data_IF_606626365635
#
_entry.id   IF_606626365635
#
_cell.length_a   1.000
_cell.length_b   1.000
_cell.length_c   1.000
_cell.angle_alpha   90.00
_cell.angle_beta   90.00
_cell.angle_gamma   90.00
#
_symmetry.space_group_name_H-M   'P 1'
#
loop_
_entity.id
_entity.type
_entity.pdbx_description
1 polymer ?
#
# COMPACT_ATOMS: atom_id res chain seq x y z
N UNK A 1 -3.24 10.00 -0.94
CA UNK A 1 -2.54 9.24 -0.25
C UNK A 1 -1.27 8.69 -0.49
N UNK A 2 0.10 8.98 -0.14
CA UNK A 2 1.11 8.08 -0.73
C UNK A 2 1.06 6.59 -0.77
N UNK A 3 1.43 6.34 -1.88
CA UNK A 3 1.87 4.88 -1.90
C UNK A 3 3.13 4.50 -2.27
N UNK A 4 4.41 4.01 -1.30
CA UNK A 4 5.38 3.65 -1.84
C UNK A 4 5.41 1.78 -1.61
N UNK A 5 6.15 1.83 -3.00
CA UNK A 5 6.55 0.12 -3.66
C UNK A 5 7.02 -0.53 -2.57
N UNK A 6 6.56 -1.63 -2.16
CA UNK A 6 6.81 -2.42 -0.98
C UNK A 6 8.12 -3.26 -0.89
N UNK A 7 9.11 -3.42 -2.31
CA UNK A 7 9.97 -3.79 -2.33
C UNK A 7 11.24 -2.65 -2.06
N UNK A 8 10.69 -1.24 -2.10
CA UNK A 8 11.72 -0.30 -2.14
C UNK A 8 12.30 -0.88 -0.44
N UNK A 9 11.38 -1.18 0.26
CA UNK A 9 11.85 -1.28 1.89
C UNK A 9 12.22 -2.75 2.10
N UNK A 10 11.64 -3.84 1.45
CA UNK A 10 11.75 -5.00 1.96
C UNK A 10 12.02 -5.97 0.58
N UNK A 11 13.46 -5.44 -0.31
CA UNK A 11 13.76 -6.32 -1.18
C UNK A 11 13.68 -7.47 -1.28
N UNK A 12 14.16 -8.13 -0.18
CA UNK A 12 14.82 -9.72 0.21
C UNK A 12 12.85 -10.38 0.05
N UNK A 13 12.45 -9.61 0.98
CA UNK A 13 10.66 -10.36 0.82
C UNK A 13 10.18 -10.18 -0.61
N UNK A 14 10.38 -9.44 -1.12
CA UNK A 14 9.59 -8.46 -2.34
C UNK A 14 10.10 -9.63 -3.47
N UNK A 15 11.01 -10.18 -4.33
CA UNK A 15 11.97 -10.62 -4.64
C UNK A 15 11.26 -12.07 -4.58
N UNK A 16 11.09 -13.05 -3.57
CA UNK A 16 10.25 -14.29 -3.13
C UNK A 16 8.94 -14.28 -3.13
N UNK A 17 8.60 -13.38 -2.76
CA UNK A 17 6.68 -13.72 -2.61
C UNK A 17 6.23 -12.81 -3.86
N UNK A 18 6.79 -11.87 -4.45
CA UNK A 18 6.06 -11.05 -5.76
C UNK A 18 5.30 -12.17 -6.47
N UNK A 19 3.96 -11.92 -7.21
CA UNK A 19 3.02 -12.45 -7.66
C UNK A 19 3.52 -12.00 -9.08
N UNK A 20 3.51 -12.80 -9.99
CA UNK A 20 3.45 -12.79 -11.36
C UNK A 20 2.90 -13.85 -12.10
N UNK A 21 2.11 -13.39 -13.35
CA UNK A 21 1.43 -14.56 -14.13
C UNK A 21 1.76 -14.61 -15.51
N UNK A 22 2.37 -15.68 -15.54
CA UNK A 22 2.71 -16.05 -17.07
C UNK A 22 0.99 -16.54 -17.70
N UNK A 23 1.30 -15.67 -18.70
CA UNK A 23 0.33 -16.02 -20.09
C UNK A 23 0.37 -16.32 -21.31
N UNK A 24 -0.23 -17.51 -21.96
CA UNK A 24 0.37 -17.88 -23.18
C UNK A 24 -0.92 -18.11 -23.77
N UNK A 25 -1.18 -17.91 -25.39
CA UNK A 25 -2.51 -18.32 -25.86
C UNK A 25 -3.41 -17.50 -25.25
N UNK A 26 -3.72 -16.19 -24.61
CA UNK A 26 -4.86 -15.75 -24.24
C UNK A 26 -5.91 -15.07 -24.81
N UNK A 27 -7.23 -15.28 -25.08
CA UNK A 27 -7.40 -14.74 -26.29
C UNK A 27 -7.34 -12.75 -25.61
N UNK A 28 -7.71 -12.50 -24.63
CA UNK A 28 -7.73 -11.30 -24.12
C UNK A 28 -6.44 -10.26 -23.56
N UNK A 29 -5.38 -11.45 -23.67
CA UNK A 29 -3.93 -10.51 -23.25
C UNK A 29 -2.97 -11.14 -24.08
N UNK A 30 -1.73 -10.74 -24.51
CA UNK A 30 -0.69 -11.47 -25.09
C UNK A 30 0.23 -12.05 -24.22
N UNK A 31 0.85 -12.84 -24.93
CA UNK A 31 1.86 -13.49 -24.60
C UNK A 31 3.04 -13.14 -23.75
N UNK A 32 2.83 -13.26 -22.41
CA UNK A 32 4.16 -12.27 -21.40
C UNK A 32 4.11 -13.02 -20.03
N UNK A 33 4.91 -12.40 -18.92
CA UNK A 33 4.67 -12.39 -17.45
C UNK A 33 4.23 -11.42 -17.32
N UNK A 34 3.11 -10.89 -16.92
CA UNK A 34 2.65 -9.80 -15.43
C UNK A 34 3.14 -9.84 -14.29
N UNK A 35 3.83 -8.72 -13.77
CA UNK A 35 4.48 -9.23 -12.38
C UNK A 35 3.61 -7.72 -11.69
N UNK A 36 3.11 -8.15 -10.57
CA UNK A 36 2.04 -7.33 -9.75
C UNK A 36 2.67 -7.21 -8.29
N UNK A 37 3.57 -6.02 -8.84
CA UNK A 37 4.25 -5.30 -7.82
C UNK A 37 3.46 -4.69 -6.75
N UNK A 38 3.72 -4.91 -5.35
CA UNK A 38 2.44 -4.40 -4.12
C UNK A 38 3.27 -3.05 -3.49
N UNK A 39 2.51 -2.27 -3.58
CA UNK A 39 2.74 -0.76 -2.57
C UNK A 39 1.60 -0.52 -1.81
N UNK A 40 2.32 0.04 -0.75
CA UNK A 40 1.60 0.47 0.42
C UNK A 40 1.37 1.68 1.25
N UNK A 41 0.31 2.07 1.56
CA UNK A 41 0.33 3.82 2.16
C UNK A 41 1.21 3.57 3.41
N UNK A 42 2.23 4.61 3.25
CA UNK A 42 2.90 5.30 3.68
C UNK A 42 2.48 6.28 4.84
N UNK A 43 1.29 6.60 4.81
CA UNK A 43 0.52 7.59 6.02
C UNK A 43 0.71 7.26 7.31
N UNK A 44 1.00 7.94 8.07
CA UNK A 44 0.88 7.78 9.48
C UNK A 44 -0.44 7.48 10.37
N UNK A 45 -0.72 6.69 11.13
CA UNK A 45 -1.59 6.14 11.94
C UNK A 45 -2.83 5.64 11.05
N UNK A 46 -2.46 5.42 9.43
CA UNK A 46 -3.39 5.10 8.51
C UNK A 46 -4.09 3.10 8.53
N UNK A 47 -4.87 3.05 9.10
CA UNK A 47 -4.94 1.61 8.90
C UNK A 47 -5.95 1.34 7.56
N UNK A 48 -5.63 1.75 6.25
CA UNK A 48 -6.28 1.45 4.81
C UNK A 48 -6.79 0.11 4.52
N UNK A 49 -5.88 -0.87 4.94
CA UNK A 49 -5.98 -2.25 4.77
C UNK A 49 -6.33 -2.89 2.93
N UNK A 50 -5.36 -1.86 2.89
CA UNK A 50 -5.12 -1.77 0.72
C UNK A 50 -3.78 -2.07 0.01
N UNK A 51 -4.23 -2.54 -0.71
CA UNK A 51 -2.93 -2.92 -1.65
C UNK A 51 -3.24 -2.34 -2.95
N UNK A 52 -2.09 -1.65 -3.68
CA UNK A 52 -1.74 -0.95 -4.86
C UNK A 52 -0.98 -2.17 -5.53
N UNK A 53 -1.20 -2.69 -7.01
CA UNK A 53 -0.21 -3.53 -7.55
C UNK A 53 -0.24 -2.48 -8.76
N UNK A 54 1.22 -2.50 -8.89
CA UNK A 54 1.27 -1.57 -10.20
C UNK A 54 2.28 -3.12 -11.15
N UNK A 55 1.20 -3.15 -12.37
CA UNK A 55 1.34 -4.19 -13.19
C UNK A 55 2.38 -4.06 -14.23
N UNK A 56 3.21 -4.45 -14.47
CA UNK A 56 4.40 -4.35 -14.90
C UNK A 56 4.60 -5.54 -16.37
N UNK A 57 4.81 -5.52 -17.49
CA UNK A 57 4.98 -6.51 -18.79
C UNK A 57 6.65 -6.64 -18.49
N UNK A 58 7.11 -8.21 -18.75
CA UNK A 58 8.60 -8.32 -18.22
C UNK A 58 9.13 -8.18 -19.61
N UNK A 59 8.61 -8.24 -20.37
CA UNK A 59 9.03 -8.38 -21.79
C UNK A 59 9.02 -6.44 -22.46
N UNK A 60 7.93 -5.97 -21.86
CA UNK A 60 8.25 -3.92 -22.45
C UNK A 60 8.70 -3.50 -21.27
N UNK A 61 8.66 -3.90 -20.09
CA UNK A 61 8.98 -3.14 -19.14
C UNK A 61 7.87 -1.78 -18.44
N UNK A 62 7.22 -2.16 -19.41
CA UNK A 62 6.06 -1.09 -18.93
C UNK A 62 5.11 -1.30 -18.01
N UNK A 63 4.90 0.02 -17.11
CA UNK A 63 3.92 -0.10 -16.62
C UNK A 63 2.17 -0.71 -17.46
N UNK A 64 1.44 -0.95 -16.93
CA UNK A 64 0.13 -1.65 -17.82
C UNK A 64 -0.82 -1.57 -16.88
N UNK A 65 -0.92 -1.25 -16.00
CA UNK A 65 -2.01 -1.25 -14.99
C UNK A 65 -1.74 -0.59 -13.66
N UNK A 66 -2.59 0.18 -12.73
CA UNK A 66 -2.20 0.27 -11.35
C UNK A 66 -3.58 0.21 -11.05
N UNK A 67 -3.85 -1.17 -10.03
CA UNK A 67 -4.94 -1.82 -10.03
C UNK A 67 -4.95 -2.09 -8.12
N UNK A 68 -6.23 -1.50 -7.86
CA UNK A 68 -6.64 -1.26 -6.07
C UNK A 68 -7.17 -2.56 -5.46
N UNK A 69 -6.97 -2.98 -4.39
CA UNK A 69 -7.96 -3.98 -3.62
C UNK A 69 -7.43 -4.04 -1.69
N UNK A 70 -8.53 -3.48 -1.91
CA UNK A 70 -9.23 -3.67 -0.50
C UNK A 70 -10.11 -4.85 0.04
N UNK A 71 -9.25 -5.11 0.82
CA UNK A 71 -9.65 -6.74 1.62
C UNK A 71 -10.97 -6.70 3.04
N UNK A 72 -11.12 -5.54 3.74
CA UNK A 72 -12.01 -5.61 4.29
C UNK A 72 -13.59 -5.24 3.57
N UNK A 73 -14.51 -5.53 4.20
CA UNK A 73 -15.75 -4.94 3.53
C UNK A 73 -16.19 -3.96 3.63
N UNK A 74 -17.41 -3.68 2.98
CA UNK A 74 -17.83 -1.88 2.98
C UNK A 74 -17.50 -1.39 4.15
N UNK A 75 -18.57 -1.85 5.45
CA UNK A 75 -18.83 -1.55 6.47
C UNK A 75 -17.44 -0.88 7.56
N UNK A 76 -16.45 -1.48 7.53
CA UNK A 76 -15.16 -1.26 7.62
C UNK A 76 -14.19 0.09 6.87
N UNK A 77 -14.68 0.40 5.97
CA UNK A 77 -14.15 1.79 5.25
C UNK A 77 -14.98 3.09 5.15
N UNK A 78 -16.25 2.48 5.69
CA UNK A 78 -17.46 3.30 5.87
C UNK A 78 -16.95 3.97 7.40
N UNK A 79 -16.42 3.10 8.30
CA UNK A 79 -15.82 3.82 9.47
C UNK A 79 -14.85 4.27 9.66
N UNK A 80 -13.72 3.76 8.79
CA UNK A 80 -12.43 4.18 8.94
C UNK A 80 -11.96 5.68 7.88
N UNK A 81 -13.10 5.92 6.89
CA UNK A 81 -13.83 7.10 6.36
C UNK A 81 -14.11 8.25 6.80
N UNK A 82 -14.90 7.45 8.29
CA UNK A 82 -16.26 8.35 8.68
C UNK A 82 -17.27 9.66 7.43
N UNK A 83 -17.34 8.42 6.30
CA UNK A 83 -18.11 9.06 5.50
C UNK A 83 -18.73 7.65 4.40
N UNK A 84 -19.80 7.54 4.03
CA UNK A 84 -20.67 7.14 3.50
C UNK A 84 -21.15 6.95 1.78
N UNK A 85 -20.51 7.39 1.42
CA UNK A 85 -20.66 8.05 -0.36
C UNK A 85 -20.33 6.51 -0.67
N UNK A 86 -21.50 6.06 -1.46
CA UNK A 86 -21.24 4.89 -2.39
C UNK A 86 -20.07 4.90 -3.23
N UNK A 87 -20.21 5.99 -4.03
CA UNK A 87 -19.08 6.18 -5.21
C UNK A 87 -17.56 5.86 -4.57
N UNK A 88 -17.66 6.83 -3.44
CA UNK A 88 -16.18 6.38 -2.46
C UNK A 88 -16.02 5.07 -1.49
N UNK A 89 -16.90 4.59 -1.24
CA UNK A 89 -15.95 3.11 -0.79
C UNK A 89 -16.33 1.91 -1.50
N UNK A 90 -16.94 2.14 -3.06
CA UNK A 90 -17.15 1.23 -3.96
C UNK A 90 -15.59 1.38 -4.52
N UNK A 91 -14.80 2.48 -4.71
CA UNK A 91 -13.44 2.13 -4.85
C UNK A 91 -12.35 1.80 -3.93
N UNK A 92 -12.79 1.65 -2.37
CA UNK A 92 -11.53 1.53 -1.33
C UNK A 92 -12.18 0.30 -1.38
N UNK A 93 -13.24 -0.33 -1.31
CA UNK A 93 -13.81 -1.61 -0.89
C UNK A 93 -13.22 -3.31 -2.01
N UNK A 94 -12.79 -4.00 -2.08
CA UNK A 94 -12.74 -4.93 -3.08
C UNK A 94 -11.25 -4.75 -4.59
N UNK A 95 -12.05 -4.92 -5.57
CA UNK A 95 -10.92 -5.01 -6.38
C UNK A 95 -11.20 -3.65 -7.23
N UNK A 96 -10.49 -2.50 -7.91
CA UNK A 96 -10.36 -1.85 -8.60
C UNK A 96 -9.25 -1.42 -9.58
N UNK A 97 -9.26 -0.24 -10.78
CA UNK A 97 -8.53 0.33 -11.59
C UNK A 97 -8.14 1.95 -10.55
N UNK A 98 -7.17 2.43 -10.06
CA UNK A 98 -6.89 3.77 -9.91
C UNK A 98 -6.59 3.91 -10.98
N UNK A 99 -8.40 4.95 -10.58
CA UNK A 99 -8.71 6.25 -12.00
C UNK A 99 -7.47 7.40 -12.08
N UNK A 100 -6.80 7.86 -11.38
CA UNK A 100 -5.68 8.44 -10.73
C UNK A 100 -4.24 8.43 -11.37
N UNK A 101 -4.38 7.04 -12.44
CA UNK A 101 -2.75 6.64 -12.88
C UNK A 101 -3.01 6.11 -14.01
N UNK A 102 -2.03 6.39 -14.83
CA UNK A 102 -2.28 5.71 -15.97
C UNK A 102 -2.51 4.31 -16.03
N UNK A 103 -3.59 3.94 -16.85
CA UNK A 103 -3.73 2.11 -17.27
C UNK A 103 -3.61 1.95 -19.23
N UNK A 104 -3.28 1.03 -19.45
CA UNK A 104 -3.44 0.76 -20.70
C UNK A 104 -4.22 0.29 -21.16
N UNK A 105 -4.62 -0.38 -22.40
CA UNK A 105 -6.04 -0.87 -22.38
C UNK A 105 -5.94 -2.74 -22.23
N UNK A 106 -4.41 -2.94 -21.64
CA UNK A 106 -4.82 -3.92 -20.98
C UNK A 106 -5.06 -4.27 -19.83
N UNK A 107 -5.39 -2.71 -19.08
CA UNK A 107 -5.76 -2.88 -17.70
C UNK A 107 -6.96 -3.26 -17.17
N UNK A 108 -8.03 -3.77 -18.42
CA UNK A 108 -9.09 -4.45 -17.30
C UNK A 108 -9.23 -5.84 -17.75
N UNK A 109 -8.40 -6.12 -18.37
CA UNK A 109 -8.19 -8.09 -18.75
C UNK A 109 -7.28 -8.16 -17.40
N UNK A 110 -6.36 -7.27 -17.37
CA UNK A 110 -4.76 -7.40 -15.62
C UNK A 110 -5.84 -7.58 -14.45
N UNK A 111 -6.76 -7.30 -14.24
CA UNK A 111 -8.19 -7.05 -13.35
C UNK A 111 -8.60 -8.06 -13.67
N UNK A 112 -8.99 -8.55 -13.99
CA UNK A 112 -9.82 -9.93 -14.45
C UNK A 112 -9.23 -11.02 -13.91
N UNK A 113 -7.92 -11.03 -14.61
CA UNK A 113 -6.93 -12.17 -13.91
C UNK A 113 -6.65 -11.97 -12.15
N UNK A 114 -6.17 -10.71 -11.85
CA UNK A 114 -5.68 -10.77 -10.46
C UNK A 114 -7.00 -10.99 -9.46
N UNK A 115 -8.35 -10.77 -9.65
CA UNK A 115 -9.75 -11.19 -9.66
C UNK A 115 -9.41 -12.52 -9.38
N UNK A 116 -9.61 -13.55 -10.36
CA UNK A 116 -9.42 -14.88 -10.33
C UNK A 116 -8.87 -15.38 -9.53
N UNK A 117 -7.36 -14.40 -9.45
CA UNK A 117 -5.87 -15.07 -8.51
C UNK A 117 -6.63 -14.90 -6.84
N UNK A 118 -6.92 -13.84 -6.71
CA UNK A 118 -7.46 -13.35 -5.29
C UNK A 118 -8.75 -13.60 -4.56
N UNK A 119 -9.86 -14.51 -5.81
CA UNK A 119 -10.55 -15.68 -5.63
C UNK A 119 -10.65 -16.68 -5.06
N UNK A 120 -9.60 -17.35 -5.64
CA UNK A 120 -9.42 -19.08 -5.77
C UNK A 120 -8.00 -19.10 -4.84
N UNK A 121 -6.89 -18.19 -4.35
CA UNK A 121 -6.13 -18.08 -3.73
C UNK A 121 -5.98 -17.40 -2.58
N UNK A 122 -6.39 -18.07 -1.39
CA UNK A 122 -6.68 -17.76 0.38
C UNK A 122 -5.10 -16.98 0.70
N UNK A 123 -4.48 -18.21 0.30
CA UNK A 123 -2.91 -18.00 0.80
C UNK A 123 -2.13 -16.87 0.35
N UNK A 124 -2.41 -16.56 -0.90
CA UNK A 124 -1.51 -15.15 -1.27
C UNK A 124 -3.05 -14.01 -1.06
N UNK A 125 -3.92 -13.85 -0.14
CA UNK A 125 -4.37 -13.13 0.42
C UNK A 125 -4.27 -12.97 1.90
N UNK A 126 -3.53 -13.51 2.56
CA UNK A 126 -2.84 -13.80 3.72
C UNK A 126 -2.05 -13.24 3.77
N UNK A 127 -0.95 -13.40 2.36
CA UNK A 127 0.38 -12.85 1.90
C UNK A 127 0.51 -11.27 1.80
N UNK A 128 -0.67 -11.19 1.66
CA UNK A 128 -0.99 -9.42 0.85
C UNK A 128 -1.17 -8.82 2.29
N UNK A 129 -1.79 -9.42 3.46
CA UNK A 129 -2.39 -8.39 4.53
C UNK A 129 -1.21 -8.74 5.74
N UNK A 130 -0.04 -9.43 5.52
CA UNK A 130 0.71 -10.02 6.00
C UNK A 130 1.75 -8.96 5.39
N UNK A 131 2.57 -8.63 4.59
CA UNK A 131 3.28 -7.66 3.59
C UNK A 131 2.76 -6.19 3.92
N UNK A 132 1.05 -5.91 4.12
CA UNK A 132 0.70 -4.67 4.60
C UNK A 132 0.86 -4.20 6.06
N UNK A 133 1.09 -5.69 7.22
CA UNK A 133 1.59 -5.23 8.54
C UNK A 133 2.87 -4.84 9.02
N UNK A 134 3.41 -5.93 8.01
CA UNK A 134 5.18 -5.69 8.37
C UNK A 134 5.59 -4.44 7.70
N UNK A 135 4.67 -3.71 6.77
CA UNK A 135 5.26 -2.69 6.26
C UNK A 135 4.47 -1.55 7.03
N UNK A 136 3.62 -1.58 7.65
CA UNK A 136 2.41 -0.63 9.00
C UNK A 136 3.82 -0.48 9.86
N UNK A 137 4.02 -1.18 10.10
CA UNK A 137 5.06 -1.36 11.38
C UNK A 137 6.63 -1.11 11.07
N UNK A 138 6.83 -1.16 10.12
CA UNK A 138 8.15 0.01 9.55
C UNK A 138 7.98 1.04 9.49
N UNK A 139 6.83 1.84 9.11
CA UNK A 139 5.87 3.29 8.91
C UNK A 139 6.01 3.32 10.26
N UNK A 140 5.41 3.31 11.37
CA UNK A 140 5.02 3.69 13.04
C UNK A 140 7.04 3.28 13.84
N UNK A 141 7.79 2.58 12.85
CA UNK A 141 9.03 2.79 13.71
C UNK A 141 9.47 4.12 13.07
N UNK A 142 9.86 4.54 11.90
CA UNK A 142 10.23 5.56 11.27
C UNK A 142 9.75 6.98 12.10
N UNK A 143 8.52 6.68 12.07
CA UNK A 143 8.15 8.39 13.18
C UNK A 143 8.73 8.31 14.20
N UNK A 144 9.09 7.12 15.06
CA UNK A 144 9.71 7.08 16.29
C UNK A 144 10.88 7.47 16.13
N UNK A 145 11.80 7.02 15.24
CA UNK A 145 13.18 7.66 14.71
C UNK A 145 13.35 8.92 14.43
N UNK A 146 12.25 9.80 13.61
CA UNK A 146 12.04 11.40 13.11
C UNK A 146 11.74 12.07 14.54
N UNK A 147 10.83 11.52 15.33
CA UNK A 147 10.77 11.93 16.66
C UNK A 147 12.10 12.32 17.50
N UNK A 148 12.89 11.25 17.35
CA UNK A 148 14.13 11.37 17.91
C UNK A 148 15.30 12.62 17.12
N UNK A 149 14.92 13.76 17.60
CA UNK A 149 15.61 14.74 17.15
C UNK A 149 17.10 14.45 17.18
N UNK A 150 18.15 13.95 16.48
CA UNK A 150 19.11 13.79 16.60
C UNK A 150 19.59 15.01 16.63
N UNK A 151 19.99 15.48 17.56
CA UNK A 151 20.91 17.04 18.04
C UNK A 151 20.11 18.54 18.03
N UNK A 152 18.82 18.36 18.39
CA UNK A 152 18.10 19.62 19.32
C UNK A 152 18.79 19.66 20.24
N UNK A 153 20.11 20.64 20.41
CA UNK A 153 20.35 21.45 21.84
C UNK A 153 19.08 21.84 22.49
N UNK A 154 17.80 21.64 22.54
CA UNK A 154 16.91 22.35 22.96
C UNK A 154 17.20 22.22 24.98
N UNK A 155 17.36 22.86 25.43
CA UNK A 155 17.60 23.01 26.71
C UNK A 155 16.57 22.53 27.83
N UNK A 156 16.86 22.24 28.65
CA UNK A 156 15.72 21.50 29.96
C UNK A 156 14.16 22.68 30.09
N UNK A 157 14.60 23.81 29.90
CA UNK A 157 13.99 24.64 30.44
C UNK A 157 12.76 25.36 28.77
N UNK A 158 13.41 24.79 27.63
CA UNK A 158 12.83 25.50 26.21
C UNK A 158 11.96 24.50 26.33
N UNK A 159 11.04 25.20 25.25
CA UNK A 159 9.60 24.84 24.83
C UNK A 159 9.79 23.73 23.91
N UNK A 160 9.24 22.42 24.18
CA UNK A 160 9.17 21.35 23.58
C UNK A 160 9.13 21.03 22.13
N UNK A 161 9.98 20.97 21.53
CA UNK A 161 9.84 21.00 20.10
C UNK A 161 8.60 19.74 19.79
N UNK A 162 7.90 19.06 20.41
CA UNK A 162 6.94 18.24 19.94
C UNK A 162 5.39 19.02 19.60
N UNK A 163 5.82 20.68 20.10
CA UNK A 163 4.63 21.48 19.98
C UNK A 163 3.51 21.75 20.85
N UNK A 164 3.45 20.99 22.08
CA UNK A 164 2.59 20.95 23.34
C UNK A 164 2.70 21.75 23.44
N UNK A 165 3.21 22.93 23.36
CA UNK A 165 3.64 24.54 24.58
C UNK A 165 4.20 24.52 26.32
N UNK A 166 4.41 22.54 26.50
CA UNK A 166 5.45 22.67 27.69
C UNK A 166 6.79 22.65 27.58
N UNK A 167 7.30 22.99 28.67
CA UNK A 167 8.91 23.04 28.74
C UNK A 167 9.02 21.76 28.71
N UNK A 168 10.33 21.13 27.99
CA UNK A 168 11.27 20.35 27.58
C UNK A 168 10.89 18.98 28.30
N UNK A 169 11.66 19.21 30.15
CA UNK A 169 11.42 18.37 31.11
C UNK A 169 10.05 18.50 31.77
N UNK A 170 9.43 18.79 31.24
CA UNK A 170 7.92 18.53 32.03
C UNK A 170 7.16 17.54 30.77
N UNK A 171 7.60 17.30 29.67
CA UNK A 171 6.78 16.82 28.35
C UNK A 171 7.56 15.47 27.96
N UNK A 172 8.74 15.69 27.20
CA UNK A 172 9.24 14.93 26.00
C UNK A 172 10.60 14.06 26.92
N UNK A 173 10.83 14.75 27.90
CA UNK A 173 12.23 14.10 29.06
C UNK A 173 11.80 13.32 30.02
N UNK A 174 10.49 12.99 30.29
CA UNK A 174 9.71 12.29 30.92
C UNK A 174 10.15 10.54 30.41
#
# INVERSE_FOLDING_TARGET
MPYIPFHSKFPDIAENETRSLIVLADPDLPDDRYIFTEAYCDENNCDCRRVFFNVFSDKTKKLLAVITFGWEKREYYIEWMGNNDPNVIDTLAGLGLNLASSQSDLAPFLLKKIDLVLKNDKNYVNRLKNHYKIFKKHVEKNVKKEKIYPGLKVGRNDLCPCGSGKKYKTCCLN
#
